data_IF_499268141277
#
_entry.id   IF_499268141277
#
_cell.length_a   1.000
_cell.length_b   1.000
_cell.length_c   1.000
_cell.angle_alpha   90.00
_cell.angle_beta   90.00
_cell.angle_gamma   90.00
#
_symmetry.space_group_name_H-M   'P 1'
#
loop_
_entity.id
_entity.type
_entity.pdbx_description
1 polymer ?
#
# COMPACT_ATOMS: atom_id res chain seq x y z
N UNK A 1 -10.95 35.56 9.67
CA UNK A 1 -10.55 35.20 8.08
C UNK A 1 -9.93 34.02 8.04
N UNK A 2 -9.41 33.63 8.90
CA UNK A 2 -8.51 31.41 9.11
C UNK A 2 -9.55 30.63 8.95
N UNK A 3 -10.53 30.92 10.25
CA UNK A 3 -11.87 29.86 9.94
C UNK A 3 -12.51 29.58 8.66
N UNK A 4 -12.47 30.78 8.03
CA UNK A 4 -13.21 30.86 7.10
C UNK A 4 -12.97 30.19 6.02
N UNK A 5 -12.30 30.42 5.68
CA UNK A 5 -10.50 30.17 4.54
C UNK A 5 -10.45 28.42 4.87
N UNK A 6 -10.14 28.01 5.92
CA UNK A 6 -10.29 26.58 6.30
C UNK A 6 -11.61 26.03 6.27
N UNK A 7 -12.39 26.31 6.64
CA UNK A 7 -14.03 26.12 6.05
C UNK A 7 -14.10 25.40 4.15
N UNK A 8 -13.88 26.61 3.71
CA UNK A 8 -13.67 26.62 2.00
C UNK A 8 -13.18 25.74 2.11
N UNK A 9 -11.78 25.38 2.37
CA UNK A 9 -10.73 24.62 2.09
C UNK A 9 -11.10 23.13 2.36
N UNK A 10 -11.47 23.08 3.36
CA UNK A 10 -12.19 21.63 3.48
C UNK A 10 -13.62 20.88 3.08
N UNK A 11 -14.41 22.12 2.49
CA UNK A 11 -15.29 21.57 1.39
C UNK A 11 -14.86 21.43 0.45
N UNK A 12 -13.80 22.52 -0.51
CA UNK A 12 -13.82 21.97 -1.65
C UNK A 12 -12.80 20.71 -1.63
N UNK A 13 -11.61 20.40 -0.36
CA UNK A 13 -11.25 19.13 -0.49
C UNK A 13 -12.00 17.72 -0.57
N UNK A 14 -13.45 17.97 0.49
CA UNK A 14 -14.53 16.70 0.07
C UNK A 14 -14.76 16.73 -1.25
N UNK A 15 -15.24 17.99 -1.96
CA UNK A 15 -15.74 17.66 -3.73
C UNK A 15 -14.64 17.12 -4.35
N UNK A 16 -13.50 17.61 -4.44
CA UNK A 16 -12.43 17.15 -5.13
C UNK A 16 -11.99 15.32 -4.92
N UNK A 17 -11.88 14.90 -3.46
CA UNK A 17 -11.63 13.85 -3.19
C UNK A 17 -12.56 13.02 -3.54
N UNK A 18 -14.32 13.39 -3.08
CA UNK A 18 -14.83 12.28 -3.89
C UNK A 18 -15.14 12.20 -4.76
N UNK A 19 -15.15 13.64 -6.17
CA UNK A 19 -15.22 13.44 -7.32
C UNK A 19 -13.97 12.81 -8.20
N UNK A 20 -12.89 12.37 -7.66
CA UNK A 20 -11.99 11.91 -8.17
C UNK A 20 -12.01 10.47 -7.70
N UNK A 21 -12.05 9.97 -6.51
CA UNK A 21 -12.74 8.32 -6.12
C UNK A 21 -13.72 7.90 -7.06
N UNK A 22 -14.67 8.70 -7.66
CA UNK A 22 -16.09 8.14 -8.10
C UNK A 22 -15.15 7.72 -9.48
N UNK A 23 -14.18 8.97 -10.00
CA UNK A 23 -13.80 8.72 -11.72
C UNK A 23 -13.09 8.07 -11.47
N UNK A 24 -11.68 7.84 -10.69
CA UNK A 24 -11.11 6.56 -10.62
C UNK A 24 -12.00 4.91 -10.65
N UNK A 25 -13.18 4.61 -9.43
CA UNK A 25 -13.86 3.79 -9.60
C UNK A 25 -14.46 3.47 -11.12
N UNK A 26 -14.81 4.63 -11.78
CA UNK A 26 -15.32 3.90 -13.09
C UNK A 26 -14.71 4.08 -14.23
N UNK A 27 -13.17 4.48 -13.99
CA UNK A 27 -12.39 4.42 -14.88
C UNK A 27 -11.52 2.84 -14.64
N UNK A 28 -11.70 2.15 -13.88
CA UNK A 28 -11.02 1.19 -13.53
C UNK A 28 -12.05 -0.26 -13.82
N UNK A 29 -13.01 0.20 -13.27
CA UNK A 29 -14.44 -0.70 -12.97
C UNK A 29 -15.37 -0.74 -13.80
N UNK A 30 -15.35 -0.01 -14.59
CA UNK A 30 -16.27 0.40 -16.18
C UNK A 30 -14.89 0.21 -17.08
N UNK A 31 -14.60 1.07 -17.39
CA UNK A 31 -13.46 1.72 -18.59
C UNK A 31 -12.82 0.76 -18.43
N UNK A 32 -11.93 0.35 -17.78
CA UNK A 32 -10.86 -0.64 -17.61
C UNK A 32 -11.28 -1.92 -17.87
N UNK A 33 -12.07 -2.08 -17.07
CA UNK A 33 -12.62 -3.49 -17.01
C UNK A 33 -13.33 -3.95 -18.73
N UNK A 34 -14.42 -2.70 -19.28
CA UNK A 34 -14.92 -2.70 -19.93
C UNK A 34 -14.04 -3.44 -21.66
N UNK A 35 -13.08 -2.39 -21.79
CA UNK A 35 -11.89 -2.35 -22.62
C UNK A 35 -11.30 -3.52 -22.61
N UNK A 36 -11.22 -4.53 -21.71
CA UNK A 36 -10.91 -5.87 -21.35
C UNK A 36 -11.68 -7.07 -22.22
N UNK A 37 -12.68 -6.54 -22.37
CA UNK A 37 -13.41 -7.49 -23.21
C UNK A 37 -13.13 -7.74 -24.53
N UNK A 38 -13.46 -6.43 -25.61
CA UNK A 38 -12.87 -6.23 -27.00
C UNK A 38 -11.66 -6.68 -26.97
N UNK A 39 -10.23 -6.68 -26.57
CA UNK A 39 -9.72 -6.68 -26.65
C UNK A 39 -8.64 -8.37 -26.10
N UNK A 40 -9.87 -9.13 -25.95
CA UNK A 40 -9.74 -10.55 -25.52
C UNK A 40 -8.94 -10.62 -24.21
N UNK A 41 -8.96 -9.64 -24.02
CA UNK A 41 -7.93 -10.02 -22.11
C UNK A 41 -8.72 -10.77 -20.97
N UNK A 42 -9.97 -10.39 -21.39
CA UNK A 42 -10.90 -11.00 -20.15
C UNK A 42 -11.56 -12.15 -20.37
N UNK A 43 -11.57 -12.89 -22.10
CA UNK A 43 -11.72 -13.93 -22.22
C UNK A 43 -10.54 -15.04 -21.64
N UNK A 44 -8.95 -14.58 -22.01
CA UNK A 44 -8.08 -15.01 -21.61
C UNK A 44 -7.76 -15.51 -20.07
N UNK A 45 -8.43 -14.20 -19.11
CA UNK A 45 -8.36 -14.62 -17.69
C UNK A 45 -9.15 -14.88 -16.86
N UNK A 46 -10.64 -14.69 -17.37
CA UNK A 46 -11.46 -14.66 -16.82
C UNK A 46 -12.36 -16.53 -16.92
N UNK A 47 -12.14 -16.96 -18.25
CA UNK A 47 -12.70 -17.97 -19.10
C UNK A 47 -11.95 -18.92 -19.40
N UNK A 48 -10.52 -18.92 -20.54
CA UNK A 48 -9.59 -19.80 -20.46
C UNK A 48 -8.31 -19.56 -19.29
N UNK A 49 -8.92 -19.04 -17.65
CA UNK A 49 -7.94 -19.12 -16.80
C UNK A 49 -5.94 -18.60 -16.65
N UNK A 50 -5.99 -18.12 -17.95
CA UNK A 50 -4.43 -17.76 -18.53
C UNK A 50 -4.17 -15.98 -17.67
N UNK A 51 -3.41 -16.42 -16.51
CA UNK A 51 -3.05 -15.22 -16.06
C UNK A 51 -1.38 -15.08 -16.21
N UNK A 52 -0.74 -13.45 -15.56
CA UNK A 52 0.34 -13.54 -15.67
C UNK A 52 1.35 -14.62 -14.79
N UNK A 53 2.25 -15.01 -15.46
CA UNK A 53 3.37 -15.99 -14.70
C UNK A 53 4.01 -15.25 -13.49
N UNK A 54 4.16 -16.02 -12.47
CA UNK A 54 5.02 -15.78 -11.51
C UNK A 54 6.40 -16.78 -11.40
N UNK A 55 7.24 -16.30 -10.68
CA UNK A 55 8.57 -17.13 -10.57
C UNK A 55 8.68 -17.74 -8.88
N UNK A 56 7.93 -16.54 -8.25
CA UNK A 56 8.02 -16.79 -6.61
C UNK A 56 6.88 -17.00 -6.02
N UNK A 57 6.67 -17.29 -5.04
CA UNK A 57 5.63 -17.55 -3.72
C UNK A 57 6.14 -17.05 -2.40
N UNK A 58 5.05 -15.82 -2.38
CA UNK A 58 5.04 -14.95 -0.91
C UNK A 58 5.09 -16.04 0.03
N UNK A 59 6.05 -15.93 1.42
CA UNK A 59 6.19 -16.94 2.64
C UNK A 59 5.19 -16.51 3.87
N UNK A 60 4.60 -17.17 4.16
CA UNK A 60 3.65 -17.38 5.35
C UNK A 60 3.30 -15.93 6.19
N UNK A 61 4.60 -15.53 6.51
CA UNK A 61 4.76 -14.64 7.64
C UNK A 61 4.50 -13.19 7.03
N UNK A 62 5.18 -12.83 6.43
CA UNK A 62 4.66 -11.47 5.39
C UNK A 62 2.97 -11.50 5.06
N UNK A 63 2.61 -12.71 4.84
CA UNK A 63 1.05 -12.63 3.92
C UNK A 63 0.34 -12.17 5.39
N UNK A 64 0.66 -13.31 6.23
CA UNK A 64 0.38 -12.65 7.57
C UNK A 64 0.10 -11.63 7.98
N UNK A 65 1.21 -10.76 8.20
CA UNK A 65 1.37 -9.41 8.66
C UNK A 65 0.57 -8.37 7.57
N UNK A 66 0.84 -8.60 6.54
CA UNK A 66 -0.18 -7.57 5.43
C UNK A 66 -1.47 -7.85 5.39
N UNK A 67 -1.96 -9.20 5.81
CA UNK A 67 -3.49 -9.69 5.99
C UNK A 67 -3.82 -8.65 7.23
N UNK A 68 -3.15 -8.48 8.58
CA UNK A 68 -3.27 -7.68 9.70
C UNK A 68 -3.08 -6.28 9.26
N UNK A 69 -2.20 -6.15 8.16
CA UNK A 69 -2.04 -4.07 8.57
C UNK A 69 -3.15 -3.75 6.95
N UNK A 70 -3.88 -5.00 6.71
CA UNK A 70 -4.94 -4.40 5.22
C UNK A 70 -6.32 -4.29 6.38
N UNK A 71 -6.64 -4.95 7.28
CA UNK A 71 -7.54 -5.00 8.61
C UNK A 71 -7.33 -3.70 8.97
N UNK A 72 -5.73 -3.65 9.41
CA UNK A 72 -6.12 -2.03 10.21
C UNK A 72 -6.37 -1.32 9.73
N UNK A 73 -5.63 -0.75 8.23
CA UNK A 73 -6.30 -0.01 6.93
C UNK A 73 -7.31 0.42 6.90
N UNK A 74 -7.94 -0.74 6.93
CA UNK A 74 -9.63 -0.47 6.64
C UNK A 74 -10.34 -0.15 7.94
N UNK A 75 -9.69 -0.31 8.96
CA UNK A 75 -10.47 0.35 10.53
C UNK A 75 -9.65 2.01 10.28
N UNK A 76 -9.03 1.76 10.22
CA UNK A 76 -8.02 3.50 10.08
C UNK A 76 -8.79 4.74 9.21
N UNK A 77 -9.05 4.00 8.61
CA UNK A 77 -9.83 4.92 6.77
C UNK A 77 -11.50 5.03 6.93
N UNK A 78 -12.18 3.58 7.81
CA UNK A 78 -13.42 3.82 8.30
C UNK A 78 -13.92 4.50 9.41
N UNK A 79 -12.71 4.36 10.67
CA UNK A 79 -12.99 5.63 11.57
C UNK A 79 -12.33 7.14 11.60
N UNK A 80 -11.57 7.01 10.60
CA UNK A 80 -11.28 8.40 10.00
C UNK A 80 -12.18 9.16 9.78
N UNK A 81 -12.77 8.51 8.90
CA UNK A 81 -14.07 9.00 7.65
C UNK A 81 -15.37 8.97 8.45
N UNK A 82 -15.59 8.54 10.21
CA UNK A 82 -16.52 8.66 10.49
C UNK A 82 -15.88 9.45 11.44
N UNK A 83 -14.75 10.16 11.92
CA UNK A 83 -14.66 11.09 12.74
C UNK A 83 -15.04 12.56 11.82
N UNK A 84 -14.52 12.19 10.64
CA UNK A 84 -14.80 13.72 10.01
C UNK A 84 -16.82 13.78 9.49
N UNK A 85 -17.26 12.97 8.73
CA UNK A 85 -18.26 12.73 8.49
C UNK A 85 -19.35 11.54 9.78
N UNK A 86 -19.70 12.01 10.52
CA UNK A 86 -20.45 10.55 11.61
C UNK A 86 -21.27 10.19 10.79
N UNK A 87 -21.77 9.22 10.22
CA UNK A 87 -22.79 8.23 9.85
C UNK A 87 -23.79 7.77 10.75
N UNK A 88 -23.54 7.63 12.13
CA UNK A 88 -24.13 7.64 12.80
C UNK A 88 -24.04 8.81 14.09
N UNK A 89 -24.88 8.57 15.55
CA UNK A 89 -24.90 9.82 16.09
C UNK A 89 -24.21 9.40 17.88
N UNK A 90 -23.42 9.50 18.45
CA UNK A 90 -22.45 9.47 19.65
C UNK A 90 -21.43 8.62 19.52
N UNK A 91 -20.88 7.71 18.63
CA UNK A 91 -19.85 6.85 17.91
C UNK A 91 -18.31 7.12 18.18
N UNK A 92 -18.42 8.79 18.15
CA UNK A 92 -17.38 9.64 17.79
C UNK A 92 -16.17 8.94 18.74
N UNK A 93 -16.29 9.19 19.96
CA UNK A 93 -15.45 8.73 21.16
C UNK A 93 -14.80 7.36 20.43
N UNK A 94 -15.47 6.61 20.46
CA UNK A 94 -14.93 4.71 20.47
C UNK A 94 -14.67 4.78 19.21
N UNK A 95 -14.97 5.63 17.92
CA UNK A 95 -13.96 5.50 16.50
C UNK A 95 -12.71 6.10 16.74
N UNK A 96 -12.86 6.78 17.59
CA UNK A 96 -11.28 7.74 17.97
C UNK A 96 -9.95 6.28 18.52
N UNK A 97 -10.99 5.97 19.89
CA UNK A 97 -10.05 4.63 20.29
C UNK A 97 -9.40 3.66 19.41
N UNK A 98 -10.99 3.50 18.31
CA UNK A 98 -10.42 2.28 17.12
C UNK A 98 -9.27 2.89 16.49
N UNK A 99 -9.27 3.80 15.94
CA UNK A 99 -8.50 4.56 14.87
C UNK A 99 -6.94 4.56 15.91
N UNK A 100 -7.18 4.99 17.34
CA UNK A 100 -5.83 5.05 18.19
C UNK A 100 -5.13 3.37 17.88
N UNK A 101 -5.98 2.29 18.27
CA UNK A 101 -5.54 1.09 18.55
C UNK A 101 -4.86 0.60 16.85
N UNK A 102 -5.72 0.88 15.88
CA UNK A 102 -5.27 0.56 14.67
C UNK A 102 -4.05 1.37 13.80
N UNK A 103 -3.91 2.56 14.51
CA UNK A 103 -2.59 3.51 14.16
C UNK A 103 -1.25 3.10 15.06
N UNK A 104 -1.74 2.28 15.94
CA UNK A 104 -0.39 1.51 16.83
C UNK A 104 0.05 0.65 15.88
N UNK A 105 -0.83 -0.23 16.01
CA UNK A 105 -0.75 -1.56 15.41
C UNK A 105 0.00 -1.72 13.65
N UNK A 106 -0.37 -0.44 13.07
CA UNK A 106 -0.17 -0.25 11.83
C UNK A 106 1.57 0.25 11.83
N UNK A 107 1.41 1.52 12.81
CA UNK A 107 2.77 2.18 13.16
C UNK A 107 4.26 0.36 13.43
N UNK A 108 3.27 -0.32 14.79
CA UNK A 108 4.29 -1.44 14.48
C UNK A 108 4.67 -2.24 13.18
N UNK A 109 3.36 -2.50 12.65
CA UNK A 109 3.80 -3.40 11.35
C UNK A 109 4.42 -2.47 9.82
N UNK A 110 4.79 -1.39 10.18
CA UNK A 110 5.42 -0.98 8.95
C UNK A 110 6.95 -0.44 9.88
N UNK A 111 7.14 -0.36 10.86
CA UNK A 111 8.73 -0.40 11.71
C UNK A 111 9.34 -1.92 11.65
N UNK A 112 8.76 -3.19 11.36
CA UNK A 112 8.67 -4.60 11.35
C UNK A 112 9.32 -4.46 10.06
N UNK A 113 8.21 -3.98 8.80
CA UNK A 113 8.45 -3.89 7.19
C UNK A 113 10.08 -3.40 7.49
N UNK A 114 10.18 -2.02 7.71
CA UNK A 114 11.21 -1.45 7.22
C UNK A 114 12.51 -2.53 7.69
N UNK A 115 12.34 -2.74 9.14
CA UNK A 115 13.34 -3.60 9.82
C UNK A 115 13.84 -5.16 8.90
N UNK A 116 12.60 -5.60 8.29
CA UNK A 116 12.48 -7.28 7.77
C UNK A 116 13.18 -6.50 6.49
N UNK A 117 13.00 -5.75 5.73
CA UNK A 117 13.65 -5.01 4.31
C UNK A 117 15.09 -4.70 4.63
N UNK A 118 15.42 -4.47 5.54
CA UNK A 118 17.01 -3.34 5.69
C UNK A 118 17.66 -4.70 6.48
N UNK A 119 17.33 -4.99 7.93
CA UNK A 119 18.01 -6.08 8.42
C UNK A 119 17.56 -7.56 8.93
N UNK A 120 17.14 -8.22 8.17
CA UNK A 120 16.48 -9.48 8.27
C UNK A 120 17.26 -10.34 7.45
N UNK A 121 17.23 -11.49 7.51
CA UNK A 121 18.12 -12.82 7.17
C UNK A 121 17.64 -12.39 5.47
N UNK A 122 16.49 -12.49 5.50
CA UNK A 122 15.96 -12.65 4.15
C UNK A 122 15.61 -11.26 3.53
N UNK A 123 16.80 -10.01 3.47
CA UNK A 123 16.43 -9.03 3.29
C UNK A 123 15.99 -8.46 1.83
N UNK A 124 14.61 -8.08 1.53
CA UNK A 124 13.91 -7.22 0.56
C UNK A 124 14.37 -5.97 -0.23
N UNK A 125 14.84 -4.91 0.57
CA UNK A 125 14.99 -3.87 -0.10
C UNK A 125 15.59 -3.81 -1.55
N UNK A 126 16.40 -4.62 -1.88
CA UNK A 126 16.79 -4.69 -3.28
C UNK A 126 15.54 -4.80 -4.19
N UNK A 127 14.58 -5.64 -3.87
CA UNK A 127 13.25 -5.41 -4.85
C UNK A 127 12.72 -4.60 -4.44
N UNK A 128 12.48 -3.98 -4.13
CA UNK A 128 12.09 -2.57 -4.10
C UNK A 128 12.46 -0.90 -4.68
N UNK A 129 14.09 -1.29 -4.57
CA UNK A 129 14.70 -0.21 -5.39
C UNK A 129 14.24 -0.12 -6.68
N UNK A 130 14.70 0.86 -7.37
CA UNK A 130 14.32 1.42 -8.91
C UNK A 130 15.50 1.90 -9.24
N UNK A 131 16.08 0.66 -10.45
CA UNK A 131 16.70 1.16 -11.53
C UNK A 131 16.63 1.52 -12.64
N UNK A 132 17.96 1.42 -13.33
CA UNK A 132 17.83 2.35 -14.76
C UNK A 132 17.08 1.06 -15.87
N UNK A 133 17.35 -0.57 -15.37
CA UNK A 133 17.14 -1.13 -15.68
C UNK A 133 15.16 -1.01 -16.10
N UNK A 134 14.72 -0.80 -14.53
CA UNK A 134 13.08 -0.57 -14.44
C UNK A 134 12.88 0.16 -14.97
N UNK A 135 13.46 1.67 -14.98
CA UNK A 135 13.13 2.85 -15.48
C UNK A 135 12.46 2.60 -17.38
N UNK A 136 13.82 2.22 -18.07
CA UNK A 136 13.77 1.34 -19.27
C UNK A 136 12.19 0.33 -20.00
N UNK A 137 11.32 -0.03 -18.72
CA UNK A 137 10.17 -0.55 -18.57
C UNK A 137 9.25 -0.13 -18.63
N UNK A 138 8.98 1.19 -17.92
CA UNK A 138 8.18 2.16 -17.72
C UNK A 138 6.89 2.00 -18.63
N UNK A 139 7.20 2.62 -20.04
CA UNK A 139 6.44 2.48 -21.29
C UNK A 139 5.88 1.53 -21.67
N UNK A 140 6.59 0.47 -21.46
CA UNK A 140 5.78 -0.92 -21.62
C UNK A 140 4.90 -1.36 -20.70
N UNK A 141 5.39 -1.54 -19.34
CA UNK A 141 4.74 -1.35 -18.28
C UNK A 141 2.81 -0.66 -18.16
N UNK A 142 3.25 0.62 -18.67
CA UNK A 142 1.84 1.15 -19.12
C UNK A 142 1.04 1.06 -20.50
N UNK A 143 1.85 0.47 -20.80
CA UNK A 143 1.60 -0.07 -22.41
C UNK A 143 0.49 -1.26 -21.86
N UNK A 144 0.85 -2.06 -21.44
CA UNK A 144 0.48 -3.32 -20.63
C UNK A 144 -0.88 -3.08 -20.37
N UNK A 145 -0.71 -2.21 -19.08
CA UNK A 145 -2.12 -1.64 -18.21
C UNK A 145 -2.79 -0.69 -19.12
N UNK A 146 -2.89 0.01 -19.93
CA UNK A 146 -3.70 0.61 -20.76
C UNK A 146 -3.97 -0.44 -22.57
N UNK A 147 -3.89 -1.49 -22.34
CA UNK A 147 -4.16 -2.67 -23.26
C UNK A 147 -3.46 -2.32 -24.41
N UNK A 148 -2.54 -1.61 -24.95
CA UNK A 148 -1.60 -0.94 -25.90
C UNK A 148 -0.56 -2.24 -26.61
N UNK A 149 -0.31 -3.15 -25.37
CA UNK A 149 0.44 -4.31 -25.47
C UNK A 149 -0.17 -5.75 -24.45
N UNK A 150 0.33 -6.79 -24.85
CA UNK A 150 -0.30 -8.00 -24.22
C UNK A 150 0.92 -8.64 -23.19
N UNK A 151 2.03 -7.73 -23.40
CA UNK A 151 3.48 -8.15 -22.88
C UNK A 151 3.79 -7.22 -21.85
N UNK A 152 4.11 -7.68 -20.27
CA UNK A 152 3.83 -6.78 -19.29
C UNK A 152 5.26 -7.43 -19.31
N UNK A 153 6.24 -6.23 -19.00
CA UNK A 153 7.73 -6.29 -18.98
C UNK A 153 7.93 -6.84 -17.07
N UNK A 154 8.67 -7.59 -16.99
CA UNK A 154 9.46 -7.66 -15.98
C UNK A 154 10.63 -7.76 -15.74
N UNK A 155 11.50 -7.23 -15.23
CA UNK A 155 13.03 -7.06 -14.92
C UNK A 155 12.91 -7.70 -13.58
N UNK A 156 11.94 -8.13 -12.45
CA UNK A 156 12.50 -8.44 -11.43
C UNK A 156 11.07 -8.66 -10.89
N UNK A 157 10.99 -9.37 -9.45
CA UNK A 157 9.84 -9.81 -8.53
C UNK A 157 8.73 -8.78 -8.83
N UNK A 158 8.78 -7.47 -9.27
CA UNK A 158 7.83 -6.47 -8.96
C UNK A 158 8.53 -5.31 -10.19
N UNK A 159 7.12 -5.26 -10.93
CA UNK A 159 7.14 -4.28 -11.64
C UNK A 159 7.77 -2.51 -11.86
N UNK A 160 8.31 -2.11 -12.56
CA UNK A 160 8.33 -0.50 -11.88
C UNK A 160 7.23 0.27 -11.12
N UNK A 161 5.97 -0.23 -11.62
CA UNK A 161 5.08 0.79 -11.48
C UNK A 161 4.78 0.11 -9.63
N UNK A 162 4.99 -1.37 -9.79
CA UNK A 162 4.51 -1.81 -8.39
C UNK A 162 5.60 -0.85 -7.39
N UNK A 163 6.96 -0.94 -7.55
CA UNK A 163 8.10 -0.73 -7.11
C UNK A 163 7.79 1.12 -6.47
N UNK A 164 7.07 2.19 -8.06
CA UNK A 164 6.77 3.13 -7.68
C UNK A 164 5.94 3.49 -6.45
N UNK A 165 4.35 2.44 -6.70
CA UNK A 165 3.31 2.10 -5.78
C UNK A 165 3.96 1.70 -4.44
N UNK A 166 4.97 0.72 -4.17
CA UNK A 166 5.37 0.35 -2.90
C UNK A 166 5.93 1.86 -1.79
N UNK A 167 7.29 2.06 -2.87
CA UNK A 167 7.92 3.37 -2.26
C UNK A 167 6.78 4.85 -1.68
N UNK A 168 6.10 5.02 -2.39
CA UNK A 168 5.22 5.78 -2.11
C UNK A 168 4.53 5.65 -1.50
N UNK A 169 3.72 4.44 -1.15
CA UNK A 169 2.81 4.08 0.25
C UNK A 169 3.98 4.44 1.20
N UNK A 170 5.23 3.60 1.43
CA UNK A 170 5.98 4.10 1.94
C UNK A 170 6.17 5.27 2.77
N UNK A 171 6.36 6.78 1.74
CA UNK A 171 6.57 7.67 2.10
C UNK A 171 4.90 8.17 2.37
N UNK A 172 3.90 7.86 2.47
CA UNK A 172 2.49 8.37 2.81
C UNK A 172 2.76 7.66 3.65
N UNK A 173 2.63 6.54 4.01
CA UNK A 173 2.68 6.06 5.60
C UNK A 173 3.35 6.97 6.71
N UNK A 174 4.80 6.94 6.85
CA UNK A 174 5.43 8.11 7.50
C UNK A 174 4.83 9.50 7.68
N UNK A 175 4.56 10.41 6.27
CA UNK A 175 3.88 11.33 6.65
C UNK A 175 2.49 11.71 7.42
N UNK A 176 1.60 9.90 7.37
CA UNK A 176 0.31 10.00 7.70
C UNK A 176 0.24 9.40 8.80
N UNK A 177 1.54 8.67 9.97
CA UNK A 177 2.15 8.75 10.80
C UNK A 177 2.22 10.21 11.51
N UNK A 178 3.25 10.45 10.93
CA UNK A 178 3.74 11.94 11.73
C UNK A 178 2.10 13.05 11.97
N UNK A 179 1.59 13.19 10.81
CA UNK A 179 0.65 13.79 10.96
C UNK A 179 -0.46 13.73 11.82
N UNK A 180 -1.24 11.99 12.01
CA UNK A 180 -1.57 11.51 12.87
C UNK A 180 -1.03 11.77 14.42
N UNK A 181 0.15 11.28 14.43
CA UNK A 181 0.89 11.74 15.60
C UNK A 181 0.86 13.57 16.31
N UNK A 182 0.90 14.04 15.19
CA UNK A 182 0.89 15.74 15.37
C UNK A 182 -0.56 16.32 15.77
N UNK A 183 -1.62 15.69 15.46
CA UNK A 183 -3.26 15.85 16.16
C UNK A 183 -3.44 15.66 17.29
N UNK A 184 -2.78 14.34 18.21
CA UNK A 184 -2.77 13.81 19.31
C UNK A 184 -2.44 15.80 20.44
N UNK A 185 -3.59 16.11 21.38
CA UNK A 185 -3.58 17.24 21.89
C UNK A 185 -3.06 16.73 23.54
N UNK A 186 -2.67 15.49 23.79
CA UNK A 186 -2.84 14.85 25.52
C UNK A 186 -1.49 14.83 25.48
N UNK A 187 -0.99 15.67 26.63
CA UNK A 187 0.30 15.57 27.27
C UNK A 187 0.91 14.03 27.56
N UNK A 188 1.98 13.83 27.01
CA UNK A 188 2.36 12.40 27.13
C UNK A 188 3.96 12.41 27.68
N UNK A 189 4.47 13.26 27.64
CA UNK A 189 6.06 13.51 28.02
C UNK A 189 6.38 14.80 28.34
N UNK A 190 6.61 15.33 29.72
CA UNK A 190 7.29 16.15 30.35
C UNK A 190 6.17 17.57 30.67
N UNK A 191 4.66 16.77 30.64
CA UNK A 191 3.62 17.98 30.49
C UNK A 191 3.46 18.48 28.89
N UNK A 192 3.82 18.06 27.92
CA UNK A 192 3.89 18.37 26.91
C UNK A 192 3.01 17.30 25.40
N UNK A 193 2.66 17.75 24.79
CA UNK A 193 1.52 16.85 23.87
C UNK A 193 2.44 16.48 22.75
N UNK A 194 2.15 15.46 21.94
CA UNK A 194 3.13 15.14 20.31
C UNK A 194 2.89 16.67 19.82
N UNK A 195 1.49 17.01 19.52
CA UNK A 195 1.40 17.97 18.69
C UNK A 195 2.40 19.08 19.16
N UNK A 196 2.44 19.60 20.09
CA UNK A 196 3.43 20.76 20.60
C UNK A 196 5.43 20.52 20.44
N UNK A 197 5.66 19.11 20.43
CA UNK A 197 6.71 18.96 20.06
C UNK A 197 6.62 18.41 18.57
N UNK A 198 6.16 18.10 17.56
CA UNK A 198 6.33 17.67 16.39
C UNK A 198 5.74 18.99 15.86
N UNK A 199 5.18 20.02 15.60
CA UNK A 199 5.00 21.13 14.79
C UNK A 199 4.74 22.29 15.71
N UNK A 200 4.58 22.51 17.59
CA UNK A 200 4.24 23.89 17.87
C UNK A 200 5.69 24.67 17.86
N UNK A 201 6.40 24.13 17.63
CA UNK A 201 7.86 24.83 17.85
C UNK A 201 8.07 25.79 16.12
N UNK A 202 8.16 25.21 15.64
CA UNK A 202 8.38 25.86 13.77
C UNK A 202 6.96 26.02 13.71
N UNK A 203 6.23 25.41 13.00
CA UNK A 203 4.77 25.59 12.57
C UNK A 203 4.34 26.39 13.43
N UNK A 204 3.60 26.58 14.43
CA UNK A 204 2.82 27.16 15.31
C UNK A 204 3.10 28.82 15.21
N UNK A 205 4.72 29.28 15.20
CA UNK A 205 5.15 30.56 15.25
C UNK A 205 4.54 31.18 13.60
N UNK A 206 4.40 30.22 12.73
CA UNK A 206 4.74 30.40 11.21
C UNK A 206 2.79 30.71 10.71
N UNK A 207 1.91 29.71 11.48
CA UNK A 207 -0.03 29.74 11.29
C UNK A 207 -0.39 30.28 12.31
N UNK A 208 0.38 31.33 12.91
CA UNK A 208 -0.53 32.09 14.30
C UNK A 208 -0.78 31.03 15.69
N UNK A 209 -0.23 30.17 15.85
CA UNK A 209 -0.42 29.43 16.69
C UNK A 209 -0.42 27.76 16.88
N UNK A 210 -0.10 27.30 17.73
CA UNK A 210 -0.02 25.69 17.95
C UNK A 210 -1.69 24.88 17.61
N UNK A 211 -2.56 25.68 17.74
CA UNK A 211 -3.75 25.41 17.77
C UNK A 211 -3.99 25.19 16.10
N UNK A 212 -3.88 26.70 15.55
CA UNK A 212 -4.05 26.80 14.18
C UNK A 212 -3.22 25.89 13.44
N UNK A 213 -1.70 25.60 13.88
CA UNK A 213 -0.85 24.66 13.16
C UNK A 213 -1.59 22.96 12.84
N UNK A 214 -1.81 22.90 14.09
CA UNK A 214 -3.09 21.72 14.50
C UNK A 214 -4.33 21.32 13.53
N UNK A 215 -4.93 22.63 13.26
CA UNK A 215 -6.02 22.58 12.22
C UNK A 215 -5.77 22.25 10.78
N UNK A 216 -4.20 23.14 10.62
CA UNK A 216 -3.89 22.78 9.29
C UNK A 216 -3.41 21.32 8.48
N UNK A 217 -2.65 20.58 9.61
CA UNK A 217 -2.13 19.77 9.87
C UNK A 217 -3.38 18.10 10.04
N UNK A 218 -4.37 18.72 10.20
CA UNK A 218 -5.78 18.39 10.25
C UNK A 218 -6.29 17.67 8.61
N UNK A 219 -5.84 19.29 8.03
CA UNK A 219 -6.15 19.61 6.35
C UNK A 219 -5.07 18.40 5.33
N UNK A 220 -4.22 18.41 5.89
CA UNK A 220 -2.85 17.23 5.54
C UNK A 220 -2.92 15.83 5.90
N UNK A 221 -3.49 15.35 6.84
CA UNK A 221 -3.92 14.26 7.51
C UNK A 221 -5.11 13.84 6.49
N UNK A 222 -6.19 14.01 6.30
CA UNK A 222 -7.15 14.14 5.78
C UNK A 222 -7.36 14.37 4.41
N UNK A 223 -5.78 14.75 3.49
CA UNK A 223 -5.48 14.23 2.36
C UNK A 223 -5.05 13.24 1.71
N UNK A 224 -3.82 12.91 2.84
CA UNK A 224 -3.19 11.73 2.75
C UNK A 224 -3.98 10.18 3.11
N UNK A 225 -5.06 10.31 3.99
CA UNK A 225 -6.45 9.90 3.68
C UNK A 225 -6.85 9.21 2.24
N UNK A 226 -7.33 10.26 1.99
CA UNK A 226 -8.09 10.29 0.81
C UNK A 226 -6.88 9.52 -0.29
N UNK A 227 -5.46 9.86 -0.68
CA UNK A 227 -4.44 9.25 -1.36
C UNK A 227 -4.42 7.76 -0.75
N UNK A 228 -4.64 7.66 0.39
CA UNK A 228 -4.58 6.25 0.70
C UNK A 228 -5.68 5.39 0.26
N UNK A 229 -6.79 5.82 0.52
CA UNK A 229 -8.45 5.01 -0.44
C UNK A 229 -8.18 5.09 -1.57
N UNK A 230 -7.66 6.21 -2.29
CA UNK A 230 -7.60 6.11 -4.16
C UNK A 230 -7.04 4.72 -4.40
N UNK A 231 -5.11 5.02 -4.05
CA UNK A 231 -4.67 4.02 -3.82
C UNK A 231 -4.35 2.14 -3.87
N UNK A 232 -5.42 2.48 -2.61
CA UNK A 232 -5.96 0.90 -2.16
C UNK A 232 -7.34 0.78 -2.85
N UNK A 233 -7.84 1.48 -3.74
CA UNK A 233 -8.76 1.05 -4.60
C UNK A 233 -8.69 0.17 -5.64
N UNK A 234 -7.26 1.08 -6.15
CA UNK A 234 -6.61 0.98 -7.87
C UNK A 234 -5.89 -0.32 -7.47
N UNK A 235 -5.14 -0.75 -6.06
CA UNK A 235 -4.64 -1.75 -5.67
C UNK A 235 -5.55 -3.23 -5.67
N UNK A 236 -7.08 -3.07 -4.95
CA UNK A 236 -7.78 -4.25 -4.91
C UNK A 236 -7.84 -4.25 -6.26
N UNK A 237 -8.36 -3.06 -7.33
CA UNK A 237 -8.77 -3.49 -8.46
C UNK A 237 -7.63 -4.33 -9.17
N UNK A 238 -6.20 -3.75 -9.08
CA UNK A 238 -4.97 -4.90 -10.25
C UNK A 238 -5.02 -6.09 -9.48
N UNK A 239 -5.06 -6.35 -7.93
CA UNK A 239 -5.02 -7.73 -7.38
C UNK A 239 -5.94 -8.50 -7.72
N UNK A 240 -7.43 -8.07 -7.75
CA UNK A 240 -8.34 -8.68 -8.08
C UNK A 240 -8.57 -8.71 -9.59
N UNK A 241 -8.31 -8.40 -9.93
CA UNK A 241 -9.09 -7.98 -11.41
C UNK A 241 -7.54 -8.63 -12.34
N UNK A 242 -6.25 -8.48 -12.09
CA UNK A 242 -5.35 -8.71 -13.21
C UNK A 242 -4.38 -9.63 -12.75
N UNK A 243 -4.65 -9.86 -11.30
CA UNK A 243 -3.69 -11.22 -10.75
C UNK A 243 -4.13 -11.36 -9.73
N UNK A 244 -5.65 -12.46 -10.57
CA UNK A 244 -6.34 -13.20 -9.33
C UNK A 244 -5.19 -14.52 -8.81
N UNK A 245 -5.06 -14.96 -9.06
CA UNK A 245 -4.18 -16.30 -8.84
C UNK A 245 -3.11 -15.91 -7.50
N UNK A 246 -2.62 -14.52 -7.79
CA UNK A 246 -1.54 -14.05 -6.44
C UNK A 246 -2.53 -13.79 -5.46
N UNK A 247 -3.77 -13.39 -5.60
CA UNK A 247 -4.88 -12.83 -4.63
C UNK A 247 -5.46 -13.87 -3.77
N UNK A 248 -5.41 -15.08 -4.29
CA UNK A 248 -6.18 -16.41 -4.15
C UNK A 248 -4.83 -17.03 -2.92
N UNK A 249 -3.64 -17.03 -3.74
CA UNK A 249 -2.83 -17.59 -2.99
C UNK A 249 -2.57 -16.63 -1.68
N UNK A 250 -2.47 -15.26 -1.48
CA UNK A 250 -2.39 -14.27 -0.29
C UNK A 250 -3.63 -14.65 0.55
N UNK A 251 -4.65 -15.53 0.17
CA UNK A 251 -5.67 -15.70 1.33
C UNK A 251 -5.95 -16.62 1.42
N UNK A 252 -4.53 -17.77 0.99
CA UNK A 252 -4.61 -19.23 1.24
C UNK A 252 -5.73 -19.77 0.91
N UNK A 253 -6.89 -19.60 -0.16
CA UNK A 253 -7.76 -20.15 -0.88
C UNK A 253 -7.30 -20.73 -2.15
N UNK A 254 -6.05 -20.45 -2.95
CA UNK A 254 -5.56 -21.48 -3.66
C UNK A 254 -4.20 -21.50 -4.17
N UNK A 255 -3.72 -22.24 -3.75
CA UNK A 255 -1.69 -22.30 -3.94
C UNK A 255 -1.32 -21.63 -5.67
N UNK A 256 -0.34 -21.21 -5.80
CA UNK A 256 -0.14 -20.40 -6.96
C UNK A 256 0.78 -20.70 -7.35
N UNK A 257 0.61 -21.32 -8.82
CA UNK A 257 2.00 -21.87 -9.65
C UNK A 257 2.49 -20.99 -9.77
N UNK A 258 4.00 -21.59 -9.56
CA UNK A 258 5.17 -21.07 -10.10
C UNK A 258 6.00 -21.47 -11.04
N UNK A 259 6.77 -20.77 -11.97
CA UNK A 259 7.23 -21.23 -13.40
C UNK A 259 8.66 -20.17 -13.28
N UNK A 260 9.55 -21.36 -13.11
CA UNK A 260 11.23 -20.66 -12.51
C UNK A 260 11.66 -19.47 -13.69
N UNK A 261 10.79 -19.56 -14.69
CA UNK A 261 11.63 -19.26 -16.26
C UNK A 261 10.37 -18.49 -16.51
N UNK A 262 9.70 -17.62 -15.38
CA UNK A 262 8.45 -16.37 -15.81
C UNK A 262 8.70 -14.99 -15.94
N UNK A 263 10.17 -15.12 -15.29
CA UNK A 263 10.91 -14.05 -15.91
C UNK A 263 12.66 -14.09 -16.29
N UNK A 264 12.81 -13.21 -17.34
CA UNK A 264 14.39 -13.36 -17.46
C UNK A 264 14.90 -12.69 -16.51
N UNK A 265 15.58 -13.49 -15.57
CA UNK A 265 16.48 -12.96 -14.14
C UNK A 265 17.47 -12.41 -14.78
N UNK A 266 18.07 -11.29 -15.91
CA UNK A 266 19.36 -11.41 -16.07
C UNK A 266 20.18 -11.35 -14.77
N UNK A 267 20.64 -12.33 -13.81
CA UNK A 267 21.20 -11.99 -12.36
C UNK A 267 22.51 -12.27 -12.87
N UNK A 268 23.32 -11.16 -13.59
CA UNK A 268 24.44 -10.83 -14.05
C UNK A 268 25.38 -9.63 -12.68
N UNK A 269 24.55 -9.07 -12.43
CA UNK A 269 24.78 -8.34 -11.37
C UNK A 269 24.56 -8.45 -10.04
N UNK A 270 26.35 -9.05 -9.52
CA UNK A 270 26.80 -8.82 -8.16
C UNK A 270 26.64 -9.78 -7.09
N UNK A 271 26.35 -10.96 -7.08
CA UNK A 271 26.44 -12.20 -6.38
C UNK A 271 27.77 -12.42 -6.05
N UNK A 272 28.34 -11.99 -5.04
CA UNK A 272 29.50 -12.24 -4.40
C UNK A 272 28.51 -11.87 -2.76
N UNK A 273 27.60 -12.65 -2.44
CA UNK A 273 27.01 -12.77 -1.21
C UNK A 273 26.64 -14.56 -0.63
N UNK A 274 27.58 -15.02 0.44
CA UNK A 274 27.58 -16.35 0.77
C UNK A 274 26.00 -17.00 0.96
N UNK A 275 24.89 -17.47 0.20
CA UNK A 275 24.04 -18.44 0.14
C UNK A 275 24.65 -19.60 0.52
N UNK A 276 24.60 -19.87 2.05
CA UNK A 276 25.29 -21.41 2.67
C UNK A 276 23.70 -22.00 2.30
N UNK A 277 24.02 -23.24 1.52
CA UNK A 277 23.31 -24.31 1.05
C UNK A 277 22.35 -25.16 2.14
N UNK A 278 20.45 -24.88 1.79
CA UNK A 278 20.07 -25.78 2.94
C UNK A 278 20.05 -27.16 2.33
N UNK A 279 20.56 -27.99 2.70
CA UNK A 279 20.11 -28.82 1.61
C UNK A 279 18.96 -29.88 1.71
N UNK A 280 19.19 -30.35 0.86
CA UNK A 280 17.57 -31.42 0.19
C UNK A 280 17.70 -31.87 0.54
N UNK A 281 16.39 -32.52 1.25
CA UNK A 281 16.07 -33.61 1.68
C UNK A 281 15.58 -34.36 0.98
N UNK A 282 16.35 -35.94 0.18
CA UNK A 282 16.13 -36.63 -0.49
C UNK A 282 14.77 -37.76 0.54
N UNK A 283 14.17 -38.14 -0.72
CA UNK A 283 13.44 -38.92 0.17
C UNK A 283 14.32 -40.61 -0.43
N UNK A 284 14.92 -41.08 0.45
CA UNK A 284 15.71 -41.97 0.70
C UNK A 284 14.53 -43.29 1.17
N UNK A 285 13.82 -44.40 0.68
CA UNK A 285 13.58 -45.25 1.06
C UNK A 285 14.18 -46.62 1.88
N UNK A 286 13.74 -47.28 2.64
CA UNK A 286 14.14 -48.73 3.34
C UNK A 286 13.16 -48.69 4.82
N UNK A 287 11.75 -49.82 4.53
CA UNK A 287 11.72 -51.01 4.81
C UNK A 287 12.77 -51.97 5.46
N UNK A 288 12.43 -52.76 6.57
CA UNK A 288 12.90 -53.64 7.57
C UNK A 288 13.53 -53.13 8.40
N UNK A 289 13.11 -53.45 9.83
CA UNK A 289 12.85 -54.68 10.76
C UNK A 289 11.92 -53.98 11.92
#
# INVERSE_FOLDING_TARGET
MSAILLANVNVWLDIIFVTLEILVFIVFFVVHLGVSIPTGRFRKQWIEKKWPKHDWRAPALPKLIHFQHLVMMLLLGLSGMYIRFPFFEGGRTAMRYVHYVAMVIVGINFLWRLWYAFYSKERDYKEFAIGKKDLATLLGVVAYYTYFSNDKPHVAKYNVMQKMAYDMFGLLMIAQGFTGLALLTQPFLFGTSPRELLIGWWLGPLVGGTAMAGAWIRVVHYAINWLFIIITTVHIYLAAGIDLPCTLDFFGLKKLETDPNAYHHDHDDDHDDHHADAPALSPAAAEAD
#
